data_IF_964802464538
#
_entry.id   IF_964802464538
#
_cell.length_a   1.000
_cell.length_b   1.000
_cell.length_c   1.000
_cell.angle_alpha   90.00
_cell.angle_beta   90.00
_cell.angle_gamma   90.00
#
_symmetry.space_group_name_H-M   'P 1'
#
loop_
_entity.id
_entity.type
_entity.pdbx_description
1 polymer ?
#
# COMPACT_ATOMS: atom_id res chain seq x y z
N UNK A 1 23.34 -11.17 23.45
CA UNK A 1 22.51 -10.50 22.64
C UNK A 1 21.41 -9.69 22.23
N UNK A 2 20.57 -9.89 23.87
CA UNK A 2 19.78 -9.24 24.07
C UNK A 2 19.67 -7.81 24.27
N UNK A 3 20.54 -7.37 25.03
CA UNK A 3 21.00 -5.84 25.59
C UNK A 3 21.76 -5.10 23.61
N UNK A 4 22.58 -5.52 23.46
CA UNK A 4 22.70 -5.26 22.38
C UNK A 4 21.81 -4.55 20.73
N UNK A 5 20.22 -5.33 20.90
CA UNK A 5 19.38 -5.38 19.92
C UNK A 5 18.52 -4.23 20.62
N UNK A 6 18.66 -3.83 21.82
CA UNK A 6 17.63 -2.69 22.81
C UNK A 6 18.37 -1.34 22.68
N UNK A 7 19.84 -1.80 22.82
CA UNK A 7 20.92 -0.63 22.51
C UNK A 7 20.49 -0.03 21.09
N UNK A 8 20.72 -0.78 19.98
CA UNK A 8 21.03 -0.29 18.53
C UNK A 8 19.74 0.62 18.48
N UNK A 9 18.10 -0.16 19.24
CA UNK A 9 16.86 0.52 19.06
C UNK A 9 16.69 1.46 19.60
N UNK A 10 17.85 2.12 21.16
CA UNK A 10 17.43 3.39 21.38
C UNK A 10 18.44 4.46 20.61
N UNK A 11 19.65 3.83 20.32
CA UNK A 11 20.48 5.03 19.61
C UNK A 11 19.41 5.58 18.33
N UNK A 12 18.80 5.18 17.64
CA UNK A 12 17.90 5.53 15.99
C UNK A 12 16.75 5.67 16.78
N UNK A 13 16.25 6.01 17.88
CA UNK A 13 15.11 6.42 18.36
C UNK A 13 15.67 7.77 18.76
N UNK A 14 16.76 7.81 19.30
CA UNK A 14 17.12 9.41 20.17
C UNK A 14 17.77 10.32 18.43
N UNK A 15 18.40 9.99 17.61
CA UNK A 15 18.86 10.47 16.59
C UNK A 15 17.61 10.83 15.70
N UNK A 16 16.41 10.13 15.84
CA UNK A 16 15.39 10.52 14.85
C UNK A 16 13.98 11.77 15.58
N UNK A 17 14.46 11.49 16.87
CA UNK A 17 14.37 12.49 17.42
C UNK A 17 14.67 13.69 17.26
N UNK A 18 16.10 13.80 17.64
CA UNK A 18 16.96 15.14 17.14
C UNK A 18 16.84 15.42 15.82
N UNK A 19 16.65 14.83 14.61
CA UNK A 19 16.26 15.46 13.52
C UNK A 19 15.13 16.48 13.51
N UNK A 20 14.44 15.40 13.96
CA UNK A 20 12.73 15.97 14.25
C UNK A 20 12.90 17.30 15.01
N UNK A 21 13.70 17.38 16.10
CA UNK A 21 13.97 18.80 16.97
C UNK A 21 14.50 19.83 16.17
N UNK A 22 15.10 19.50 15.47
CA UNK A 22 16.47 20.42 14.30
C UNK A 22 15.30 20.67 13.57
N UNK A 23 14.55 19.66 12.13
CA UNK A 23 13.63 20.05 11.42
C UNK A 23 12.74 21.47 11.57
N UNK A 24 11.74 21.15 12.67
CA UNK A 24 11.13 21.86 13.10
C UNK A 24 11.03 22.73 13.90
N UNK A 25 12.66 23.31 14.47
CA UNK A 25 12.81 24.06 15.13
C UNK A 25 12.28 24.29 16.62
N UNK A 26 12.14 22.78 17.19
CA UNK A 26 11.35 22.49 18.80
C UNK A 26 12.17 22.75 19.91
N UNK A 27 13.35 23.39 19.59
CA UNK A 27 14.37 24.00 20.54
C UNK A 27 14.17 25.70 21.17
N UNK A 28 14.43 25.89 22.37
CA UNK A 28 14.70 27.09 22.42
C UNK A 28 15.63 27.93 21.56
N UNK A 29 14.87 29.07 20.89
CA UNK A 29 15.66 29.66 20.00
C UNK A 29 17.09 31.02 20.93
N UNK A 30 16.84 31.44 22.03
CA UNK A 30 17.52 32.05 22.83
C UNK A 30 18.56 30.60 23.71
N UNK A 31 19.71 30.90 23.70
CA UNK A 31 21.17 31.24 24.54
C UNK A 31 21.72 29.52 24.06
N UNK A 32 21.32 28.87 22.66
CA UNK A 32 21.89 27.80 22.37
C UNK A 32 24.20 28.08 22.37
N UNK A 33 24.37 27.23 22.95
CA UNK A 33 25.95 27.28 22.72
C UNK A 33 27.09 26.19 22.02
N UNK A 34 27.97 26.40 20.91
CA UNK A 34 28.54 25.18 20.78
C UNK A 34 29.68 24.76 21.50
N UNK A 35 30.46 23.62 21.19
CA UNK A 35 31.50 23.07 21.95
C UNK A 35 32.49 23.96 22.95
N UNK A 36 32.78 25.22 22.26
CA UNK A 36 33.59 26.00 22.67
C UNK A 36 33.24 27.32 22.99
N UNK A 37 31.79 27.55 23.75
CA UNK A 37 31.07 28.24 24.51
C UNK A 37 30.28 29.41 23.28
N UNK A 38 30.72 29.75 22.20
CA UNK A 38 30.14 30.74 21.44
C UNK A 38 28.46 30.58 21.05
N UNK A 39 27.55 31.71 21.36
CA UNK A 39 26.74 31.11 20.62
C UNK A 39 25.61 30.87 19.17
N UNK A 40 24.80 30.12 19.08
CA UNK A 40 24.73 29.39 17.78
C UNK A 40 22.86 29.52 18.00
N UNK A 41 22.79 30.14 16.47
CA UNK A 41 21.64 30.38 16.21
C UNK A 41 21.32 29.85 14.98
N UNK A 42 19.78 28.85 14.84
CA UNK A 42 19.33 28.64 13.66
C UNK A 42 18.83 29.37 13.32
N UNK A 43 19.12 30.07 12.26
CA UNK A 43 18.42 31.00 10.79
C UNK A 43 16.95 29.97 10.09
N UNK A 44 17.91 28.65 9.45
CA UNK A 44 16.81 27.88 8.47
C UNK A 44 18.13 26.60 8.90
N UNK A 45 17.27 25.87 9.75
CA UNK A 45 17.64 23.97 9.44
C UNK A 45 18.04 23.83 8.45
N UNK A 46 17.80 24.27 7.21
CA UNK A 46 17.89 23.41 5.83
C UNK A 46 17.50 22.37 5.29
N UNK A 47 17.50 21.83 3.90
CA UNK A 47 16.64 20.74 3.68
C UNK A 47 17.19 19.44 3.87
N UNK A 48 16.12 18.70 4.70
CA UNK A 48 16.32 17.48 4.96
C UNK A 48 16.42 15.96 3.88
N UNK A 49 18.07 15.88 3.99
CA UNK A 49 18.12 14.76 3.00
C UNK A 49 17.92 13.49 3.72
N UNK A 50 17.21 12.17 2.68
CA UNK A 50 16.70 11.47 3.09
C UNK A 50 17.84 9.99 2.09
N UNK A 51 19.18 10.87 1.79
CA UNK A 51 20.02 9.66 0.22
C UNK A 51 21.30 9.72 1.45
N UNK A 52 22.49 9.39 0.33
CA UNK A 52 23.84 9.47 1.56
C UNK A 52 24.19 10.49 1.47
N UNK A 53 24.97 11.13 2.08
CA UNK A 53 25.47 12.43 2.68
C UNK A 53 24.77 13.02 3.82
N UNK A 54 25.36 14.32 3.97
CA UNK A 54 25.16 15.07 5.58
C UNK A 54 23.16 15.13 5.65
N UNK A 55 22.93 14.74 6.49
CA UNK A 55 21.39 14.81 6.81
C UNK A 55 20.62 16.12 6.39
N UNK A 56 20.89 17.40 6.70
CA UNK A 56 20.32 18.40 6.00
C UNK A 56 21.32 19.39 5.15
N UNK A 57 21.37 19.93 3.99
CA UNK A 57 21.81 20.40 3.05
C UNK A 57 21.28 21.86 2.76
N UNK A 58 22.48 22.95 3.08
CA UNK A 58 22.00 24.30 3.12
C UNK A 58 21.60 24.96 4.12
N UNK A 59 21.77 24.38 5.36
CA UNK A 59 21.60 25.18 7.11
C UNK A 59 22.30 26.56 6.79
N UNK A 60 21.60 27.51 7.38
CA UNK A 60 21.73 29.25 7.78
C UNK A 60 21.66 28.85 9.18
N UNK A 61 23.31 29.23 9.43
CA UNK A 61 23.40 29.27 11.00
C UNK A 61 24.56 30.45 11.30
N UNK A 62 24.42 31.19 12.70
CA UNK A 62 25.06 32.00 13.10
C UNK A 62 25.81 31.46 13.87
N UNK A 63 27.32 31.49 13.69
CA UNK A 63 28.18 30.89 14.83
C UNK A 63 29.06 32.34 15.42
N UNK A 64 28.64 32.61 16.72
CA UNK A 64 29.48 33.43 17.36
C UNK A 64 29.75 34.99 16.14
N UNK A 65 28.26 35.44 16.01
CA UNK A 65 28.28 36.32 14.95
C UNK A 65 28.83 36.03 13.95
N UNK A 66 29.32 34.77 12.93
CA UNK A 66 29.48 34.78 11.34
C UNK A 66 28.25 34.34 11.41
N UNK A 67 27.60 34.52 10.20
CA UNK A 67 26.85 33.26 9.34
C UNK A 67 27.56 32.49 8.85
N UNK A 68 27.27 31.27 9.14
CA UNK A 68 27.64 30.27 8.30
C UNK A 68 26.33 29.22 6.96
N UNK A 69 26.59 29.37 5.72
CA UNK A 69 25.97 28.54 4.73
C UNK A 69 26.36 26.67 4.51
N UNK A 70 25.99 26.06 5.05
CA UNK A 70 26.25 24.80 4.46
C UNK A 70 25.43 23.30 5.44
N UNK A 71 26.14 22.16 5.11
CA UNK A 71 25.54 21.34 5.53
C UNK A 71 25.56 21.45 7.17
N UNK A 72 24.53 20.00 7.75
CA UNK A 72 24.73 19.88 9.24
C UNK A 72 24.24 18.44 9.31
N UNK A 73 25.11 17.90 9.97
CA UNK A 73 25.07 16.13 10.26
C UNK A 73 24.40 16.12 12.22
N UNK A 74 24.07 15.08 12.04
CA UNK A 74 22.74 15.42 13.51
C UNK A 74 23.76 13.47 13.75
N UNK A 75 23.86 13.49 15.32
CA UNK A 75 23.80 12.14 15.61
C UNK A 75 23.70 12.04 17.40
N UNK A 76 23.75 11.09 17.78
CA UNK A 76 22.95 10.60 19.22
C UNK A 76 24.55 11.49 20.01
N UNK A 77 25.43 10.60 19.48
CA UNK A 77 27.27 11.37 19.91
C UNK A 77 28.01 11.74 19.02
N UNK A 78 28.27 12.50 19.58
CA UNK A 78 29.67 13.11 18.91
C UNK A 78 30.75 11.65 18.20
N UNK A 79 31.01 10.80 19.00
CA UNK A 79 31.87 9.63 18.77
C UNK A 79 31.23 9.10 17.46
N UNK A 80 29.87 8.74 17.24
CA UNK A 80 29.06 8.54 15.83
C UNK A 80 30.04 8.92 14.61
N UNK A 81 29.75 10.04 14.38
CA UNK A 81 30.93 10.97 13.49
C UNK A 81 31.74 9.54 13.38
N UNK A 82 32.68 8.89 13.93
CA UNK A 82 33.76 8.24 13.72
C UNK A 82 33.34 7.14 13.22
N UNK A 83 32.21 6.21 14.07
CA UNK A 83 31.78 4.64 13.90
C UNK A 83 31.58 4.69 12.40
N UNK A 84 30.68 6.02 11.89
CA UNK A 84 30.13 6.27 10.58
C UNK A 84 30.80 6.54 9.57
N UNK A 85 32.24 6.70 9.53
CA UNK A 85 33.52 6.70 9.00
C UNK A 85 33.66 8.27 8.29
N UNK A 86 32.55 9.28 8.84
CA UNK A 86 32.49 10.63 8.76
C UNK A 86 34.07 11.25 8.24
N UNK A 87 34.67 10.95 8.83
CA UNK A 87 36.20 11.60 9.19
C UNK A 87 37.04 11.52 7.53
N UNK A 88 36.76 10.65 6.89
CA UNK A 88 37.11 9.85 5.65
C UNK A 88 36.72 10.09 4.24
N UNK A 89 35.01 10.73 4.47
CA UNK A 89 34.53 11.27 3.35
C UNK A 89 34.25 12.62 3.08
N UNK A 90 34.25 12.99 1.75
CA UNK A 90 35.08 14.30 1.46
C UNK A 90 32.98 14.97 1.43
N UNK A 91 32.46 14.28 0.89
CA UNK A 91 31.18 14.49 1.38
C UNK A 91 30.66 15.46 2.68
N UNK A 92 31.47 14.88 3.38
CA UNK A 92 30.86 15.95 5.26
C UNK A 92 31.96 16.99 5.26
N UNK A 93 33.30 17.60 4.34
CA UNK A 93 33.49 18.71 4.04
C UNK A 93 33.00 19.98 4.28
N UNK A 94 31.68 20.30 3.69
CA UNK A 94 30.78 20.86 3.90
C UNK A 94 30.11 20.93 4.81
N UNK A 95 30.28 19.79 6.42
CA UNK A 95 29.51 20.63 6.89
C UNK A 95 29.92 21.25 7.97
N UNK A 96 29.28 22.45 8.33
CA UNK A 96 29.45 23.77 9.30
C UNK A 96 28.87 23.43 10.67
N UNK A 97 28.37 22.56 10.24
CA UNK A 97 27.70 22.21 12.69
C UNK A 97 27.59 21.02 12.59
N UNK A 98 28.09 20.27 13.49
CA UNK A 98 27.71 18.83 14.12
C UNK A 98 26.65 19.09 15.16
N UNK A 99 25.13 18.89 14.84
CA UNK A 99 24.50 18.67 16.28
C UNK A 99 24.21 17.35 16.81
N UNK A 100 24.47 17.41 18.02
CA UNK A 100 24.65 15.73 18.68
C UNK A 100 23.57 15.85 20.35
N UNK A 101 23.19 15.11 20.71
CA UNK A 101 22.37 14.50 21.90
C UNK A 101 23.30 14.59 23.38
N UNK A 102 24.70 14.36 22.94
CA UNK A 102 25.85 14.60 23.70
C UNK A 102 27.27 14.50 23.03
N UNK A 103 28.06 15.54 23.53
CA UNK A 103 29.40 15.70 22.87
C UNK A 103 30.17 14.72 23.65
N UNK A 104 30.90 13.80 23.77
CA UNK A 104 31.71 12.59 23.86
C UNK A 104 33.00 12.60 23.42
N UNK A 105 33.12 13.69 22.40
CA UNK A 105 34.43 13.59 21.58
C UNK A 105 34.65 14.73 20.98
N UNK A 106 36.14 15.44 20.35
CA UNK A 106 35.70 16.18 19.42
C UNK A 106 36.04 15.47 18.24
N UNK A 107 35.45 16.13 16.90
CA UNK A 107 35.60 15.78 15.62
C UNK A 107 35.66 16.49 14.38
N UNK A 108 36.88 15.74 13.51
CA UNK A 108 37.29 16.89 12.25
C UNK A 108 36.97 16.06 11.09
N UNK A 109 36.62 17.12 10.00
CA UNK A 109 36.78 16.56 8.84
C UNK A 109 37.82 15.80 8.10
N UNK A 110 37.43 15.17 6.78
CA UNK A 110 38.85 14.95 6.21
C UNK A 110 40.19 16.07 5.96
N UNK A 111 39.49 16.84 5.54
CA UNK A 111 40.38 18.11 5.63
C UNK A 111 41.28 18.91 7.15
N UNK A 112 40.98 18.06 8.07
CA UNK A 112 41.47 18.24 9.14
C UNK A 112 40.95 19.64 10.12
N UNK A 113 39.74 19.80 9.50
CA UNK A 113 39.28 21.21 10.07
C UNK A 113 38.29 20.48 11.17
N UNK A 114 38.19 20.96 12.54
CA UNK A 114 37.33 20.27 13.96
C UNK A 114 36.23 21.43 13.36
N UNK A 115 34.78 20.97 13.68
CA UNK A 115 33.78 20.86 14.17
C UNK A 115 33.35 21.59 15.09
N UNK A 116 32.44 22.64 15.06
CA UNK A 116 31.64 23.40 15.89
C UNK A 116 30.94 22.19 16.28
N UNK A 117 30.41 22.10 17.69
CA UNK A 117 29.16 20.66 17.70
C UNK A 117 28.33 21.94 18.52
N UNK A 118 26.96 21.53 18.50
CA UNK A 118 25.86 21.40 19.23
C UNK A 118 25.45 20.79 19.97
N UNK A 119 25.17 20.60 21.41
CA UNK A 119 24.42 19.72 22.39
C UNK A 119 23.00 20.43 21.75
N UNK A 120 21.94 19.40 21.18
CA UNK A 120 20.84 19.94 21.05
C UNK A 120 19.85 19.96 21.91
N UNK A 121 19.25 21.21 22.82
CA UNK A 121 18.34 20.65 23.62
C UNK A 121 17.20 20.26 23.25
N UNK A 122 16.86 18.72 23.72
CA UNK A 122 15.49 18.15 23.22
C UNK A 122 14.12 18.71 24.77
N UNK A 123 13.23 19.58 24.33
CA UNK A 123 12.33 20.10 25.09
C UNK A 123 11.57 18.58 26.07
N UNK A 124 11.50 18.83 27.53
CA UNK A 124 11.04 17.37 27.88
C UNK A 124 9.71 17.23 27.73
N UNK A 125 8.85 18.13 27.68
CA UNK A 125 7.73 18.15 26.81
C UNK A 125 7.17 17.25 25.98
N UNK A 126 8.15 17.87 24.68
CA UNK A 126 8.83 17.16 23.81
C UNK A 126 8.80 15.54 22.85
N UNK A 127 9.36 15.01 24.25
CA UNK A 127 10.01 13.56 24.52
C UNK A 127 9.13 13.02 25.08
N UNK A 128 8.96 13.89 25.93
CA UNK A 128 7.40 12.54 26.77
C UNK A 128 6.22 12.43 25.66
N UNK A 129 5.71 13.49 25.45
CA UNK A 129 5.00 13.40 24.46
C UNK A 129 5.44 12.65 23.44
N UNK A 130 6.46 12.21 22.45
CA UNK A 130 7.32 11.39 21.88
C UNK A 130 6.75 9.98 22.51
N UNK A 131 7.35 9.70 23.29
CA UNK A 131 7.44 8.04 24.48
C UNK A 131 5.60 7.72 24.29
N UNK A 132 4.94 9.09 24.92
CA UNK A 132 3.38 9.01 24.64
C UNK A 132 2.96 8.07 23.60
N UNK A 133 3.47 8.87 22.21
CA UNK A 133 2.76 8.54 21.07
C UNK A 133 3.68 7.25 20.73
N UNK A 134 4.44 6.78 20.68
CA UNK A 134 5.21 5.35 20.85
C UNK A 134 4.23 4.09 21.63
N UNK A 135 3.39 4.63 22.38
CA UNK A 135 3.17 3.65 23.58
C UNK A 135 1.89 2.98 22.73
N UNK A 136 1.71 1.62 23.40
CA UNK A 136 0.84 0.89 23.32
C UNK A 136 -0.63 1.34 23.42
N UNK A 137 -1.48 1.28 22.38
CA UNK A 137 -2.89 1.84 23.20
C UNK A 137 -4.23 1.24 22.21
N UNK A 138 -5.23 0.95 22.55
CA UNK A 138 -6.29 0.49 21.85
C UNK A 138 -6.82 1.56 20.22
N UNK A 139 -6.11 2.40 20.98
CA UNK A 139 -6.32 4.10 19.96
C UNK A 139 -4.93 4.89 20.06
N UNK A 140 -4.39 5.13 18.48
CA UNK A 140 -3.53 5.94 18.97
C UNK A 140 -3.49 6.97 19.64
N UNK A 141 -2.38 7.39 20.78
CA UNK A 141 -2.51 8.38 21.76
C UNK A 141 -2.76 9.43 21.09
N UNK A 142 -2.56 10.26 20.06
CA UNK A 142 -3.07 10.99 19.36
C UNK A 142 -4.36 11.79 18.62
N UNK A 143 -5.17 10.78 19.26
CA UNK A 143 -6.51 10.60 19.41
C UNK A 143 -7.19 11.75 19.70
N UNK A 144 -6.35 11.80 21.68
CA UNK A 144 -6.65 13.12 22.20
C UNK A 144 -7.12 14.91 21.78
N UNK A 145 -6.21 15.05 20.54
CA UNK A 145 -6.06 16.46 19.75
C UNK A 145 -6.75 16.69 19.06
N UNK A 146 -7.38 14.63 18.01
CA UNK A 146 -8.31 15.25 17.34
C UNK A 146 -8.73 16.64 17.16
N UNK A 147 -9.78 16.89 18.22
CA UNK A 147 -11.60 17.70 18.59
C UNK A 147 -10.89 19.17 17.93
N UNK A 148 -9.27 19.39 18.67
CA UNK A 148 -8.79 20.33 18.86
C UNK A 148 -8.26 20.97 17.35
N UNK A 149 -8.14 20.19 16.43
CA UNK A 149 -7.33 20.68 15.15
C UNK A 149 -8.04 21.40 13.90
N UNK A 150 -7.59 21.75 13.43
CA UNK A 150 -8.55 22.53 12.49
C UNK A 150 -9.03 22.03 11.26
N UNK A 151 -10.36 22.55 11.26
CA UNK A 151 -10.45 21.59 9.78
C UNK A 151 -9.88 22.04 8.52
N UNK A 152 -8.66 22.70 8.40
CA UNK A 152 -7.92 22.76 7.61
C UNK A 152 -6.71 21.71 7.37
N UNK A 153 -6.05 21.64 8.36
CA UNK A 153 -5.11 20.87 9.50
C UNK A 153 -5.52 19.31 8.72
N UNK A 154 -6.67 18.64 9.39
CA UNK A 154 -7.54 17.84 9.02
C UNK A 154 -7.90 17.76 7.26
N UNK A 155 -8.35 18.08 6.96
CA UNK A 155 -8.95 18.16 5.50
C UNK A 155 -7.37 18.44 4.43
N UNK A 156 -6.39 19.06 4.54
CA UNK A 156 -5.27 19.22 3.74
C UNK A 156 -4.42 17.92 4.40
N UNK A 157 -4.18 17.07 5.93
CA UNK A 157 -3.66 16.04 5.75
C UNK A 157 -4.47 14.65 4.75
N UNK A 158 -5.77 14.62 5.19
CA UNK A 158 -6.60 13.72 4.50
C UNK A 158 -6.45 13.66 2.76
N UNK A 159 -6.19 14.84 2.55
CA UNK A 159 -6.24 14.69 0.95
C UNK A 159 -4.72 14.16 0.59
N UNK A 160 -3.29 14.68 1.65
CA UNK A 160 -2.46 13.88 0.94
C UNK A 160 -2.20 12.93 1.59
N UNK A 161 -2.50 12.21 2.37
CA UNK A 161 -2.88 10.54 2.57
C UNK A 161 -3.80 9.61 1.56
N UNK A 162 -4.77 10.24 0.64
CA UNK A 162 -4.96 10.15 -0.10
C UNK A 162 -4.47 9.71 -0.90
N UNK A 163 -3.95 11.36 -1.73
CA UNK A 163 -2.56 10.86 -2.92
C UNK A 163 -1.24 10.16 -2.52
N UNK A 164 -1.08 9.53 -1.25
CA UNK A 164 0.08 8.81 -0.84
C UNK A 164 -0.65 7.53 -0.93
N UNK A 165 -1.96 7.30 -0.70
CA UNK A 165 -2.47 5.80 -1.16
C UNK A 165 -2.89 5.36 -2.37
N UNK A 166 -2.82 6.30 -3.36
CA UNK A 166 -2.60 5.96 -4.52
C UNK A 166 -1.74 5.91 -5.47
N UNK A 167 -0.68 6.42 -5.29
CA UNK A 167 0.44 6.31 -5.30
C UNK A 167 0.89 4.81 -4.70
N UNK A 168 0.85 4.55 -3.63
CA UNK A 168 1.65 3.42 -3.33
C UNK A 168 1.07 2.19 -4.21
N UNK A 169 -0.76 2.36 -4.46
CA UNK A 169 -1.45 1.60 -5.25
C UNK A 169 -0.69 1.17 -6.77
N UNK A 170 0.00 2.39 -7.39
CA UNK A 170 0.49 2.60 -8.55
C UNK A 170 1.67 1.63 -8.62
N UNK A 171 2.90 1.86 -7.43
CA UNK A 171 3.57 0.97 -8.00
C UNK A 171 3.61 -0.35 -8.05
N UNK A 172 2.30 -0.94 -7.23
CA UNK A 172 1.99 -2.19 -7.68
C UNK A 172 1.16 -2.66 -8.82
N UNK A 173 0.50 -1.75 -9.35
CA UNK A 173 0.08 -1.73 -11.02
C UNK A 173 0.99 -1.54 -11.75
N UNK A 174 1.71 -0.70 -11.72
CA UNK A 174 2.97 -0.93 -12.15
C UNK A 174 3.89 -1.73 -12.33
N UNK A 175 4.28 -2.31 -11.46
CA UNK A 175 5.12 -3.91 -11.20
C UNK A 175 4.12 -5.15 -11.96
N UNK A 176 2.66 -5.30 -11.65
CA UNK A 176 2.09 -5.67 -12.38
C UNK A 176 2.36 -5.89 -13.99
N UNK A 177 2.07 -4.40 -14.83
CA UNK A 177 2.22 -3.94 -15.73
C UNK A 177 3.55 -4.80 -16.49
N UNK A 178 4.69 -4.14 -15.63
CA UNK A 178 5.88 -4.80 -15.82
C UNK A 178 6.08 -6.30 -15.91
N UNK A 179 5.99 -6.96 -15.22
CA UNK A 179 5.65 -8.84 -15.12
C UNK A 179 5.24 -9.18 -15.99
N UNK A 180 3.94 -8.13 -17.29
CA UNK A 180 3.49 -8.48 -18.03
C UNK A 180 4.11 -7.76 -19.06
N UNK A 181 5.17 -7.80 -19.11
CA UNK A 181 6.10 -7.05 -20.59
C UNK A 181 5.54 -5.80 -20.96
N UNK A 182 5.25 -4.63 -20.40
CA UNK A 182 4.55 -3.63 -20.88
C UNK A 182 2.80 -3.51 -20.96
N UNK A 183 2.28 -5.00 -20.77
CA UNK A 183 0.80 -5.14 -21.18
C UNK A 183 0.30 -4.58 -19.78
N UNK A 184 -0.63 -3.53 -20.45
CA UNK A 184 -1.79 -2.89 -18.73
C UNK A 184 -3.20 -3.50 -19.34
N UNK A 185 -3.42 -4.33 -20.04
CA UNK A 185 -4.70 -5.21 -20.48
C UNK A 185 -5.06 -6.64 -19.62
N UNK A 186 -3.58 -7.11 -19.35
CA UNK A 186 -3.18 -8.26 -18.37
C UNK A 186 -2.73 -7.71 -17.14
N UNK A 187 -2.19 -6.50 -16.88
CA UNK A 187 -2.18 -6.12 -15.46
C UNK A 187 -3.76 -5.74 -14.71
N UNK A 188 -4.47 -5.11 -15.86
CA UNK A 188 -5.47 -4.57 -15.13
C UNK A 188 -6.79 -5.75 -14.77
N UNK A 189 -6.51 -6.79 -15.46
CA UNK A 189 -6.84 -7.93 -15.30
C UNK A 189 -6.95 -9.14 -13.96
N UNK A 190 -5.43 -9.00 -13.95
CA UNK A 190 -4.70 -9.68 -12.50
C UNK A 190 -5.34 -8.43 -11.60
N UNK A 191 -5.28 -7.26 -11.49
CA UNK A 191 -5.74 -6.25 -10.30
C UNK A 191 -7.04 -6.36 -10.26
N UNK A 192 -7.88 -6.93 -11.29
CA UNK A 192 -9.70 -6.84 -10.84
C UNK A 192 -9.78 -8.22 -10.36
N UNK A 193 -9.21 -9.39 -10.94
CA UNK A 193 -9.08 -10.52 -10.66
C UNK A 193 -8.76 -10.69 -8.74
N UNK A 194 -7.43 -9.96 -8.77
CA UNK A 194 -7.11 -9.73 -6.80
C UNK A 194 -8.39 -9.26 -6.13
N UNK A 195 -9.08 -8.25 -6.74
CA UNK A 195 -9.94 -7.55 -6.08
C UNK A 195 -11.48 -8.57 -5.80
N UNK A 196 -11.57 -9.49 -6.35
CA UNK A 196 -12.87 -10.26 -6.47
C UNK A 196 -11.91 -11.36 -5.23
N UNK A 197 -11.32 -11.51 -4.95
CA UNK A 197 -10.73 -12.31 -3.96
C UNK A 197 -11.32 -11.84 -2.41
N UNK A 198 -11.93 -10.42 -2.43
CA UNK A 198 -11.90 -9.39 -1.07
C UNK A 198 -11.39 -9.44 -0.11
N UNK A 199 -10.15 -9.41 -0.36
CA UNK A 199 -9.48 -9.91 1.16
C UNK A 199 -8.18 -11.23 1.28
N UNK A 200 -9.39 -11.74 1.37
CA UNK A 200 -9.16 -13.10 2.46
C UNK A 200 -8.36 -13.84 0.77
N UNK A 201 -8.94 -14.34 -0.47
CA UNK A 201 -8.61 -15.26 -1.10
C UNK A 201 -7.70 -13.91 -2.30
N UNK A 202 -7.45 -12.73 -1.92
CA UNK A 202 -6.89 -11.80 -2.97
C UNK A 202 -5.51 -12.28 -3.63
N UNK A 203 -4.64 -13.01 -2.78
CA UNK A 203 -3.45 -13.25 -3.51
C UNK A 203 -3.82 -15.04 -4.45
N UNK A 204 -4.39 -15.57 -3.77
CA UNK A 204 -5.04 -16.66 -4.78
C UNK A 204 -5.55 -16.34 -6.11
N UNK A 205 -6.47 -15.20 -5.90
CA UNK A 205 -7.11 -14.54 -7.18
C UNK A 205 -6.26 -14.05 -7.78
N UNK A 206 -5.30 -13.51 -7.34
CA UNK A 206 -3.83 -12.44 -8.26
C UNK A 206 -3.26 -13.49 -9.02
N UNK A 207 -2.70 -14.71 -8.28
CA UNK A 207 -1.75 -15.75 -8.39
C UNK A 207 -2.40 -16.71 -9.95
N UNK A 208 -3.91 -17.15 -9.82
CA UNK A 208 -4.44 -17.62 -10.63
C UNK A 208 -4.98 -16.67 -11.89
N UNK A 209 -4.68 -15.62 -11.74
CA UNK A 209 -4.79 -14.27 -13.22
C UNK A 209 -3.47 -14.55 -13.83
N UNK A 210 -2.39 -14.53 -13.32
CA UNK A 210 -1.01 -14.64 -13.69
C UNK A 210 -0.74 -15.97 -14.83
N UNK A 211 -1.41 -16.88 -14.21
CA UNK A 211 -1.15 -18.75 -14.51
C UNK A 211 -2.18 -18.63 -15.51
N UNK A 212 -3.16 -17.35 -15.92
CA UNK A 212 -4.26 -17.81 -16.60
C UNK A 212 -3.68 -17.34 -18.41
N UNK A 213 -3.93 -18.17 -19.22
CA UNK A 213 -3.57 -18.06 -20.25
C UNK A 213 -4.51 -17.48 -21.29
N UNK A 214 -4.93 -16.02 -20.99
CA UNK A 214 -5.71 -15.39 -21.48
C UNK A 214 -5.85 -15.24 -23.42
N UNK A 215 -4.57 -15.98 -23.90
CA UNK A 215 -4.31 -15.81 -25.54
C UNK A 215 -4.80 -17.26 -25.74
N UNK A 216 -4.92 -18.17 -24.77
CA UNK A 216 -5.99 -19.48 -25.25
C UNK A 216 -6.99 -19.53 -25.04
N UNK A 217 -7.64 -18.42 -23.87
CA UNK A 217 -9.35 -18.39 -23.47
C UNK A 217 -9.66 -16.88 -25.01
N UNK A 218 -8.60 -16.15 -25.19
CA UNK A 218 -8.93 -15.42 -26.69
C UNK A 218 -9.79 -16.42 -27.76
N UNK A 219 -9.22 -17.28 -28.46
CA UNK A 219 -9.41 -18.07 -29.13
C UNK A 219 -10.48 -19.27 -28.82
N UNK A 220 -11.26 -19.02 -27.97
CA UNK A 220 -12.89 -19.81 -27.13
C UNK A 220 -13.78 -18.91 -26.92
N UNK A 221 -13.72 -17.16 -27.07
CA UNK A 221 -14.54 -15.80 -26.44
C UNK A 221 -16.08 -16.56 -27.20
N UNK A 222 -16.37 -16.99 -28.15
CA UNK A 222 -17.83 -17.26 -28.54
C UNK A 222 -18.28 -18.63 -27.80
N UNK A 223 -17.81 -19.05 -27.18
CA UNK A 223 -18.03 -20.61 -25.86
C UNK A 223 -18.26 -20.78 -24.63
N UNK A 224 -19.35 -20.05 -24.13
CA UNK A 224 -19.05 -19.90 -22.66
C UNK A 224 -18.71 -21.33 -21.53
N UNK A 225 -19.06 -22.22 -21.96
CA UNK A 225 -18.45 -23.34 -21.32
C UNK A 225 -16.95 -23.81 -21.41
N UNK A 226 -16.14 -23.77 -22.73
CA UNK A 226 -15.00 -23.60 -22.49
C UNK A 226 -14.21 -22.77 -22.11
N UNK A 227 -14.75 -21.17 -22.09
CA UNK A 227 -13.89 -19.81 -21.10
C UNK A 227 -13.78 -20.53 -19.54
N UNK A 228 -15.34 -21.42 -19.03
CA UNK A 228 -15.60 -21.44 -17.84
C UNK A 228 -14.50 -22.80 -17.58
N UNK A 229 -14.60 -24.18 -18.33
CA UNK A 229 -13.56 -25.38 -17.94
C UNK A 229 -12.38 -24.46 -17.91
N UNK A 230 -11.32 -23.91 -18.80
CA UNK A 230 -10.06 -22.98 -18.42
C UNK A 230 -10.19 -22.13 -17.27
N UNK A 231 -11.15 -21.50 -17.00
CA UNK A 231 -10.99 -20.39 -15.45
C UNK A 231 -10.72 -21.69 -14.46
N UNK A 232 -12.06 -22.47 -14.14
CA UNK A 232 -12.60 -22.82 -13.40
C UNK A 232 -11.09 -24.33 -13.19
N UNK A 233 -10.48 -24.73 -14.17
CA UNK A 233 -9.22 -25.93 -14.24
C UNK A 233 -8.40 -24.57 -13.79
N UNK A 234 -7.71 -23.69 -14.21
CA UNK A 234 -6.41 -22.74 -14.24
C UNK A 234 -6.54 -22.90 -12.73
N UNK A 235 -7.69 -22.34 -12.38
CA UNK A 235 -8.08 -22.35 -10.46
C UNK A 235 -7.63 -23.70 -9.57
N UNK A 236 -7.72 -24.34 -10.33
CA UNK A 236 -7.48 -25.92 -9.43
C UNK A 236 -8.54 -26.60 -9.11
N UNK A 237 -9.59 -25.73 -9.14
CA UNK A 237 -11.10 -26.42 -9.08
C UNK A 237 -11.87 -27.39 -9.75
N UNK A 238 -11.01 -27.88 -10.40
CA UNK A 238 -11.40 -29.41 -11.33
C UNK A 238 -10.56 -30.30 -10.55
N UNK A 239 -9.63 -30.06 -10.08
CA UNK A 239 -8.68 -31.40 -9.82
C UNK A 239 -9.44 -31.97 -8.39
N UNK A 240 -9.76 -32.92 -8.39
CA UNK A 240 -10.65 -33.48 -7.60
C UNK A 240 -9.62 -34.40 -6.76
N UNK A 241 -8.79 -34.69 -6.78
CA UNK A 241 -7.22 -35.14 -5.98
C UNK A 241 -7.06 -34.46 -4.99
N UNK A 242 -6.90 -33.24 -5.56
CA UNK A 242 -6.49 -32.01 -4.23
C UNK A 242 -8.50 -31.43 -3.05
N UNK A 243 -9.08 -31.86 -3.46
CA UNK A 243 -10.25 -31.47 -2.72
C UNK A 243 -10.57 -32.17 -1.51
N UNK A 244 -11.12 -32.08 -0.68
CA UNK A 244 -11.82 -32.38 0.58
C UNK A 244 -12.64 -33.67 0.25
N UNK A 245 -12.88 -34.93 1.22
CA UNK A 245 -13.29 -35.95 0.84
C UNK A 245 -14.35 -35.77 -0.01
N UNK A 246 -15.80 -34.86 1.02
CA UNK A 246 -16.99 -34.86 1.11
C UNK A 246 -16.86 -34.10 -0.24
N UNK A 247 -16.27 -33.04 -0.64
CA UNK A 247 -16.70 -31.95 -1.47
C UNK A 247 -16.06 -33.20 -2.99
N UNK A 248 -15.17 -33.45 -2.92
CA UNK A 248 -15.18 -34.31 -3.87
C UNK A 248 -15.89 -35.87 -3.93
N UNK A 249 -16.44 -36.65 -3.16
CA UNK A 249 -17.50 -37.04 -3.68
C UNK A 249 -18.87 -36.61 -4.61
N UNK A 250 -18.75 -35.14 -4.10
CA UNK A 250 -20.10 -34.82 -4.88
C UNK A 250 -19.94 -34.24 -5.95
N UNK A 251 -18.87 -33.92 -6.14
CA UNK A 251 -18.00 -33.20 -7.74
C UNK A 251 -18.32 -34.36 -8.81
N UNK A 252 -17.51 -35.32 -8.29
CA UNK A 252 -17.23 -36.94 -9.17
C UNK A 252 -18.85 -37.71 -9.57
N UNK A 253 -20.01 -37.16 -8.62
CA UNK A 253 -20.87 -37.69 -8.83
C UNK A 253 -22.11 -36.48 -10.08
N UNK A 254 -21.43 -35.77 -10.12
CA UNK A 254 -21.72 -34.25 -10.68
C UNK A 254 -21.45 -34.59 -12.50
N UNK A 255 -22.63 -34.56 -13.35
CA UNK A 255 -22.05 -34.38 -14.58
C UNK A 255 -21.77 -33.37 -15.36
N UNK A 256 -21.88 -32.07 -14.59
CA UNK A 256 -21.50 -31.03 -15.00
C UNK A 256 -20.33 -30.71 -15.11
N UNK A 257 -19.39 -31.29 -13.69
CA UNK A 257 -18.16 -31.77 -13.02
C UNK A 257 -17.53 -31.92 -14.14
N UNK A 258 -18.06 -33.36 -14.29
CA UNK A 258 -17.64 -34.66 -15.01
C UNK A 258 -17.12 -33.98 -16.16
N UNK A 259 -17.86 -33.40 -17.42
CA UNK A 259 -18.01 -32.72 -18.42
C UNK A 259 -16.52 -31.51 -18.94
N UNK A 260 -17.27 -30.40 -17.91
CA UNK A 260 -16.45 -29.35 -17.42
C UNK A 260 -14.68 -29.66 -17.17
N UNK A 261 -14.52 -30.61 -16.46
CA UNK A 261 -13.28 -31.17 -15.94
C UNK A 261 -12.91 -31.94 -17.32
N UNK A 262 -13.47 -32.86 -18.38
CA UNK A 262 -12.73 -33.52 -19.76
C UNK A 262 -12.57 -32.32 -20.46
N UNK A 263 -13.34 -31.03 -20.47
CA UNK A 263 -13.11 -30.06 -21.39
C UNK A 263 -11.51 -29.29 -21.27
N UNK A 264 -11.62 -29.24 -20.03
CA UNK A 264 -10.01 -28.52 -19.33
C UNK A 264 -9.02 -29.32 -20.02
N UNK A 265 -9.54 -30.64 -19.56
CA UNK A 265 -7.98 -31.38 -20.04
C UNK A 265 -7.76 -31.52 -21.48
N UNK A 266 -8.72 -31.40 -22.10
CA UNK A 266 -9.02 -31.37 -23.72
C UNK A 266 -8.33 -30.13 -23.98
N UNK A 267 -8.39 -28.84 -23.48
CA UNK A 267 -7.76 -27.75 -23.73
C UNK A 267 -6.33 -27.50 -23.32
N UNK A 268 -6.24 -27.82 -21.89
CA UNK A 268 -4.52 -28.06 -21.50
C UNK A 268 -3.78 -28.91 -22.58
N UNK A 269 -3.98 -30.41 -23.19
CA UNK A 269 -3.32 -30.61 -24.06
C UNK A 269 -3.34 -30.03 -25.58
N UNK A 270 -4.49 -29.31 -25.83
CA UNK A 270 -4.32 -28.33 -27.20
C UNK A 270 -3.69 -27.09 -27.01
N UNK A 271 -3.54 -26.54 -25.72
CA UNK A 271 -2.56 -25.51 -25.62
C UNK A 271 -1.28 -25.65 -24.71
N UNK A 272 -0.98 -26.78 -24.30
CA UNK A 272 0.11 -27.37 -24.03
C UNK A 272 0.62 -26.76 -22.13
N UNK A 273 -0.49 -26.42 -21.84
CA UNK A 273 -0.83 -25.37 -20.55
C UNK A 273 0.23 -26.28 -19.62
N UNK A 274 0.50 -27.52 -19.93
CA UNK A 274 1.43 -28.33 -18.65
C UNK A 274 2.74 -27.90 -18.65
N UNK A 275 3.35 -28.07 -19.77
CA UNK A 275 4.70 -27.53 -19.96
C UNK A 275 5.12 -26.35 -20.12
N UNK A 276 6.48 -25.83 -19.80
CA UNK A 276 6.79 -24.76 -19.67
C UNK A 276 6.46 -23.98 -20.93
N UNK A 277 5.79 -22.84 -21.36
CA UNK A 277 5.89 -21.90 -22.07
C UNK A 277 6.80 -21.37 -22.89
N UNK A 278 7.14 -21.39 -24.00
CA UNK A 278 7.86 -20.16 -25.37
C UNK A 278 8.47 -18.75 -24.67
N UNK A 279 6.91 -18.43 -23.78
CA UNK A 279 7.45 -17.27 -23.59
C UNK A 279 7.65 -16.90 -21.99
N UNK A 280 8.08 -18.15 -21.26
CA UNK A 280 8.75 -17.92 -20.24
C UNK A 280 7.59 -17.48 -18.44
N UNK A 281 6.25 -17.84 -19.62
CA UNK A 281 5.14 -18.01 -18.22
C UNK A 281 4.75 -19.12 -17.67
N UNK A 282 4.61 -19.37 -16.43
CA UNK A 282 3.61 -20.38 -15.82
C UNK A 282 2.24 -20.72 -16.09
N UNK A 283 2.10 -21.40 -17.11
CA UNK A 283 0.40 -22.03 -17.24
C UNK A 283 0.03 -22.99 -16.34
N UNK A 284 0.26 -23.59 -15.31
CA UNK A 284 0.17 -24.88 -14.36
C UNK A 284 -0.87 -24.10 -13.58
N UNK A 285 -2.05 -24.87 -13.71
CA UNK A 285 -3.14 -24.64 -12.67
C UNK A 285 -2.76 -24.36 -11.27
N UNK A 286 -2.85 -23.38 -10.29
CA UNK A 286 -3.29 -22.85 -9.25
C UNK A 286 -3.43 -24.47 -8.06
N UNK A 287 -2.93 -24.88 -6.73
CA UNK A 287 -3.42 -25.61 -5.82
C UNK A 287 -4.81 -25.68 -5.67
N UNK A 288 -5.70 -26.29 -5.54
CA UNK A 288 -7.22 -26.00 -4.92
C UNK A 288 -6.97 -25.52 -3.35
N UNK A 289 -5.67 -25.79 -2.78
CA UNK A 289 -5.77 -25.77 -1.18
C UNK A 289 -5.16 -24.45 -0.89
N UNK A 290 -4.76 -23.81 -1.85
CA UNK A 290 -4.68 -22.02 -1.82
C UNK A 290 -5.99 -21.10 -1.34
N UNK A 291 -6.90 -21.72 -2.33
CA UNK A 291 -8.47 -21.53 -1.81
C UNK A 291 -9.10 -21.25 -0.10
N UNK A 292 -9.26 -20.48 0.34
CA UNK A 292 -9.99 -20.54 1.29
C UNK A 292 -11.39 -20.07 1.27
N UNK A 293 -12.25 -21.06 1.87
CA UNK A 293 -13.94 -20.98 2.10
C UNK A 293 -13.77 -21.58 3.38
N UNK A 294 -13.23 -21.31 4.37
CA UNK A 294 -13.79 -21.29 5.88
C UNK A 294 -13.72 -19.54 6.47
N UNK A 295 -14.97 -19.49 7.02
CA UNK A 295 -15.60 -18.52 7.41
C UNK A 295 -16.24 -17.12 6.47
N UNK A 296 -16.60 -17.90 5.22
CA UNK A 296 -16.74 -17.29 3.79
C UNK A 296 -17.98 -17.32 3.87
N UNK A 297 -19.15 -16.72 3.51
CA UNK A 297 -20.61 -16.34 2.80
C UNK A 297 -20.43 -17.23 1.37
N UNK A 298 -21.43 -18.37 1.09
CA UNK A 298 -21.20 -18.77 0.04
C UNK A 298 -20.80 -18.05 -1.02
N UNK A 299 -22.00 -16.64 -0.92
CA UNK A 299 -21.97 -15.89 -2.48
C UNK A 299 -20.16 -15.49 -2.39
N UNK A 300 -19.69 -15.59 -1.47
CA UNK A 300 -18.06 -15.51 -1.52
C UNK A 300 -16.91 -16.35 -1.96
N UNK A 301 -17.57 -17.80 -1.73
CA UNK A 301 -16.82 -18.82 -2.94
C UNK A 301 -16.40 -18.30 -4.16
N UNK A 302 -15.12 -18.69 -3.90
CA UNK A 302 -13.90 -18.69 -5.39
C UNK A 302 -14.81 -19.06 -6.57
N UNK A 303 -15.38 -19.94 -6.28
CA UNK A 303 -16.12 -20.80 -7.88
C UNK A 303 -17.16 -19.76 -8.05
N UNK A 304 -18.09 -18.82 -7.14
CA UNK A 304 -19.25 -17.78 -7.24
C UNK A 304 -18.23 -17.01 -8.25
N UNK A 305 -17.35 -16.28 -7.54
CA UNK A 305 -16.47 -15.52 -7.77
C UNK A 305 -15.60 -15.72 -9.41
N UNK A 306 -15.22 -16.92 -9.51
CA UNK A 306 -14.01 -17.04 -10.77
C UNK A 306 -15.85 -17.12 -11.99
N UNK A 307 -16.70 -17.94 -11.78
CA UNK A 307 -18.20 -17.62 -12.25
C UNK A 307 -18.31 -16.27 -12.86
N UNK A 308 -18.15 -15.53 -11.89
CA UNK A 308 -18.39 -13.83 -12.27
C UNK A 308 -17.80 -13.75 -13.00
N UNK A 309 -16.32 -13.62 -12.95
CA UNK A 309 -15.26 -13.09 -13.75
C UNK A 309 -14.95 -14.00 -15.29
N UNK A 310 -15.86 -15.11 -15.19
CA UNK A 310 -15.84 -15.80 -16.72
C UNK A 310 -17.02 -15.85 -16.99
N UNK A 311 -17.92 -14.75 -16.75
CA UNK A 311 -19.07 -14.57 -17.05
C UNK A 311 -19.03 -13.07 -18.14
N UNK A 312 -17.96 -12.14 -17.00
CA UNK A 312 -17.02 -10.60 -17.05
C UNK A 312 -16.43 -10.90 -18.60
N UNK A 313 -15.56 -11.94 -18.81
CA UNK A 313 -14.61 -12.27 -19.65
C UNK A 313 -15.52 -12.53 -21.13
N UNK A 314 -16.31 -13.23 -21.43
CA UNK A 314 -17.02 -13.89 -22.33
C UNK A 314 -18.17 -12.66 -22.61
N UNK A 315 -18.56 -11.57 -21.87
CA UNK A 315 -19.28 -10.64 -22.31
C UNK A 315 -18.16 -9.60 -22.81
N UNK A 316 -17.13 -9.94 -22.81
CA UNK A 316 -15.73 -8.95 -23.24
C UNK A 316 -15.75 -7.37 -22.13
N UNK A 317 -16.65 -7.65 -21.03
CA UNK A 317 -16.32 -6.33 -20.04
C UNK A 317 -15.23 -6.71 -19.09
N UNK A 318 -14.32 -7.15 -19.58
CA UNK A 318 -12.70 -7.21 -18.91
C UNK A 318 -11.68 -6.49 -19.56
N UNK A 319 -11.87 -5.41 -20.60
CA UNK A 319 -10.65 -4.36 -21.20
C UNK A 319 -10.69 -3.35 -20.21
N UNK A 320 -9.45 -3.09 -20.28
CA UNK A 320 -8.74 -1.65 -19.53
C UNK A 320 -9.48 -0.33 -20.65
N UNK A 321 -9.58 -0.90 -21.59
CA UNK A 321 -10.36 0.61 -22.80
C UNK A 321 -11.63 0.95 -22.17
N UNK A 322 -12.49 -0.06 -22.06
CA UNK A 322 -13.78 0.25 -21.94
C UNK A 322 -13.90 0.71 -20.45
N UNK A 323 -12.92 0.28 -19.06
CA UNK A 323 -12.75 1.64 -17.79
C UNK A 323 -12.54 2.92 -18.62
N UNK A 324 -12.12 3.17 -19.10
CA UNK A 324 -11.08 4.62 -19.50
C UNK A 324 -12.23 4.92 -20.17
N UNK A 325 -12.59 4.82 -20.75
CA UNK A 325 -14.28 5.51 -21.37
C UNK A 325 -15.08 5.66 -20.87
N UNK A 326 -15.39 4.77 -19.45
CA UNK A 326 -16.62 5.32 -18.67
C UNK A 326 -16.33 6.75 -18.49
N UNK A 327 -16.96 7.92 -18.32
CA UNK A 327 -16.71 8.97 -17.74
C UNK A 327 -17.34 8.77 -16.46
N UNK A 328 -18.41 8.11 -15.84
CA UNK A 328 -18.71 7.80 -14.74
C UNK A 328 -19.51 7.01 -13.93
N UNK A 329 -19.04 6.88 -12.69
CA UNK A 329 -19.32 5.66 -11.94
C UNK A 329 -20.44 4.58 -12.04
N UNK A 330 -21.92 5.54 -12.45
CA UNK A 330 -22.58 4.35 -13.33
C UNK A 330 -22.40 3.53 -14.36
N UNK A 331 -21.69 3.95 -15.09
CA UNK A 331 -21.32 3.93 -16.79
C UNK A 331 -20.21 2.42 -16.14
N UNK A 332 -19.18 2.36 -14.85
CA UNK A 332 -18.70 1.40 -14.67
C UNK A 332 -19.49 0.99 -13.95
N UNK A 333 -19.96 0.70 -12.89
CA UNK A 333 -21.16 0.20 -12.32
C UNK A 333 -21.97 -1.21 -13.06
N UNK A 334 -22.26 -0.78 -15.07
CA UNK A 334 -22.86 -0.85 -15.59
C UNK A 334 -22.18 -1.85 -16.24
N UNK A 335 -20.71 -1.34 -16.12
CA UNK A 335 -20.01 -2.11 -16.99
C UNK A 335 -19.65 -3.99 -16.23
N UNK A 336 -19.41 -3.38 -15.01
CA UNK A 336 -18.64 -4.32 -14.19
C UNK A 336 -19.90 -5.24 -13.38
N UNK A 337 -21.06 -4.84 -13.50
CA UNK A 337 -22.24 -5.58 -12.76
C UNK A 337 -22.69 -7.29 -13.67
N UNK A 338 -22.52 -8.01 -13.20
CA UNK A 338 -22.70 -9.36 -13.75
C UNK A 338 -23.28 -10.64 -12.89
N UNK A 339 -23.53 -11.54 -13.10
CA UNK A 339 -24.26 -12.23 -12.81
C UNK A 339 -23.14 -13.74 -12.68
N UNK A 340 -23.48 -14.52 -12.25
CA UNK A 340 -22.65 -15.88 -12.73
C UNK A 340 -23.21 -16.77 -13.84
N UNK A 341 -22.25 -17.69 -14.12
CA UNK A 341 -22.57 -18.22 -15.15
C UNK A 341 -23.95 -19.30 -14.71
N UNK A 342 -24.92 -20.47 -15.83
CA UNK A 342 -26.14 -20.94 -15.84
C UNK A 342 -26.03 -21.83 -14.69
N UNK A 343 -24.94 -22.59 -14.40
CA UNK A 343 -24.85 -23.90 -13.39
C UNK A 343 -25.11 -23.20 -12.11
N UNK A 344 -24.11 -22.00 -11.97
CA UNK A 344 -24.25 -21.44 -10.67
C UNK A 344 -24.81 -20.66 -10.16
N UNK A 345 -26.36 -20.43 -11.07
CA UNK A 345 -27.57 -19.84 -10.30
C UNK A 345 -28.15 -21.14 -8.89
N UNK A 346 -27.99 -22.44 -9.21
CA UNK A 346 -28.34 -23.12 -8.39
C UNK A 346 -27.40 -24.12 -7.41
N UNK A 347 -25.78 -23.82 -7.58
CA UNK A 347 -25.02 -23.95 -6.94
C UNK A 347 -24.43 -23.44 -6.17
N UNK A 348 -23.37 -23.92 -5.16
CA UNK A 348 -22.17 -22.99 -4.80
C UNK A 348 -20.85 -23.82 -4.64
N UNK A 349 -20.82 -24.82 -4.47
CA UNK A 349 -20.21 -25.90 -4.94
C UNK A 349 -20.35 -27.13 -6.20
N UNK A 350 -20.05 -27.96 -6.81
CA UNK A 350 -19.54 -29.01 -7.64
C UNK A 350 -20.81 -30.07 -6.77
N UNK A 351 -21.85 -30.62 -7.02
CA UNK A 351 -22.79 -31.25 -7.24
C UNK A 351 -23.22 -30.71 -5.83
N UNK A 352 -23.34 -29.84 -4.92
CA UNK A 352 -24.47 -29.38 -4.31
C UNK A 352 -25.15 -28.17 -4.34
N UNK A 353 -26.63 -29.03 -4.65
CA UNK A 353 -27.53 -27.95 -5.19
C UNK A 353 -27.92 -27.16 -3.94
N UNK A 354 -28.62 -25.71 -4.60
CA UNK A 354 -29.05 -24.77 -3.99
C UNK A 354 -30.16 -24.09 -4.15
N UNK A 355 -31.24 -23.62 -3.72
CA UNK A 355 -32.03 -22.77 -4.10
C UNK A 355 -31.59 -21.55 -5.33
N UNK A 356 -32.70 -21.62 -6.62
CA UNK A 356 -31.94 -20.84 -7.27
C UNK A 356 -32.36 -19.16 -6.80
N UNK A 357 -31.25 -18.34 -7.16
CA UNK A 357 -31.04 -17.04 -6.85
C UNK A 357 -30.16 -16.64 -7.34
N UNK A 358 -30.67 -15.14 -7.78
CA UNK A 358 -29.01 -14.25 -8.09
C UNK A 358 -28.15 -13.53 -7.19
N UNK A 359 -27.06 -14.64 -7.84
CA UNK A 359 -25.82 -14.52 -7.32
C UNK A 359 -24.86 -13.01 -8.18
N UNK A 360 -25.66 -12.24 -8.10
CA UNK A 360 -25.43 -10.76 -8.89
C UNK A 360 -24.27 -10.48 -7.93
N UNK A 361 -23.20 -9.89 -8.72
CA UNK A 361 -22.12 -8.92 -8.15
C UNK A 361 -23.09 -7.81 -7.25
N UNK A 362 -22.77 -7.96 -5.90
CA UNK A 362 -23.62 -6.70 -4.98
C UNK A 362 -22.75 -5.15 -4.86
N UNK A 363 -24.31 -4.37 -4.92
CA UNK A 363 -23.71 -3.07 -4.97
C UNK A 363 -22.36 -2.66 -4.34
N UNK A 364 -22.24 -3.10 -2.90
CA UNK A 364 -21.16 -2.79 -1.79
C UNK A 364 -19.93 -3.88 -2.10
N UNK A 365 -20.02 -4.78 -3.22
CA UNK A 365 -18.64 -5.54 -3.53
C UNK A 365 -18.46 -4.75 -4.97
N UNK A 366 -19.33 -4.41 -5.50
CA UNK A 366 -18.99 -3.38 -7.18
C UNK A 366 -18.22 -1.77 -6.44
N UNK A 367 -18.69 -1.37 -4.93
CA UNK A 367 -17.96 -0.22 -4.62
C UNK A 367 -16.69 -0.35 -4.25
N UNK A 368 -16.32 -2.21 -3.59
CA UNK A 368 -15.01 -2.30 -3.64
C UNK A 368 -14.58 -2.64 -4.48
N UNK A 369 -14.45 -2.91 -5.55
CA UNK A 369 -14.04 -3.36 -6.94
C UNK A 369 -13.67 -1.92 -7.40
N UNK A 370 -14.57 -0.98 -7.23
CA UNK A 370 -14.34 0.37 -7.91
C UNK A 370 -12.87 1.21 -7.36
N UNK A 371 -13.06 1.29 -5.92
CA UNK A 371 -11.91 1.49 -4.68
C UNK A 371 -10.51 1.15 -5.06
N UNK A 372 -10.58 -0.24 -5.48
CA UNK A 372 -9.39 -0.83 -5.14
C UNK A 372 -9.01 -1.68 -6.63
N UNK A 373 -9.57 -1.21 -7.72
CA UNK A 373 -9.00 -1.95 -9.50
C UNK A 373 -9.67 -0.67 -9.73
N UNK A 374 -11.00 0.08 -10.24
CA UNK A 374 -11.12 0.67 -11.09
C UNK A 374 -10.31 2.50 -11.08
N UNK A 375 -10.34 2.56 -9.77
CA UNK A 375 -9.93 4.37 -9.37
C UNK A 375 -8.33 4.21 -9.50
N UNK A 376 -7.29 3.07 -9.09
CA UNK A 376 -5.80 3.09 -8.88
C UNK A 376 -5.40 2.65 -10.21
N UNK A 377 -6.06 1.84 -11.16
CA UNK A 377 -5.93 1.14 -12.18
C UNK A 377 -5.80 2.97 -13.22
N UNK A 378 -6.74 3.71 -12.89
CA UNK A 378 -7.28 4.92 -13.97
C UNK A 378 -5.92 6.13 -12.89
N UNK A 379 -5.69 6.08 -12.61
CA UNK A 379 -4.51 7.13 -11.77
C UNK A 379 -3.75 6.45 -11.99
N UNK A 380 -3.04 5.38 -12.05
CA UNK A 380 -1.77 4.46 -12.47
C UNK A 380 -1.24 4.67 -14.17
N UNK A 381 -2.36 4.52 -14.68
CA UNK A 381 -2.29 4.44 -16.20
C UNK A 381 -2.49 6.07 -16.99
N UNK A 382 -3.39 7.00 -16.24
CA UNK A 382 -3.21 8.65 -16.13
C UNK A 382 -1.69 8.60 -15.87
N UNK A 383 -1.07 8.60 -14.93
CA UNK A 383 0.41 8.63 -14.43
C UNK A 383 1.56 8.31 -15.68
N UNK A 384 1.19 6.73 -15.99
CA UNK A 384 1.78 6.35 -17.45
C UNK A 384 2.22 6.88 -18.73
N UNK A 385 0.67 7.42 -18.82
CA UNK A 385 -0.01 8.12 -19.74
C UNK A 385 0.31 10.15 -19.81
N UNK A 386 0.98 10.37 -19.03
CA UNK A 386 0.84 11.95 -18.52
C UNK A 386 -0.88 12.67 -18.97
N UNK A 387 -1.72 11.95 -18.40
CA UNK A 387 -3.06 12.24 -18.47
C UNK A 387 -3.40 12.39 -17.84
N UNK A 388 -3.53 14.08 -17.05
CA UNK A 388 -3.88 14.29 -15.98
C UNK A 388 -5.88 14.34 -15.88
N UNK A 389 -6.13 14.11 -16.60
CA UNK A 389 -7.47 14.11 -16.56
C UNK A 389 -8.28 12.59 -16.47
N UNK A 390 -7.44 11.46 -16.46
CA UNK A 390 -7.12 10.44 -15.82
C UNK A 390 -7.04 10.30 -14.30
N UNK A 391 -6.17 11.16 -13.58
CA UNK A 391 -5.73 11.31 -12.59
C UNK A 391 -6.74 12.08 -11.90
N UNK A 392 -7.08 12.81 -12.26
CA UNK A 392 -8.59 13.72 -12.04
C UNK A 392 -10.21 12.83 -11.36
N UNK A 393 -10.28 12.41 -12.82
CA UNK A 393 -11.12 11.46 -12.52
C UNK A 393 -11.20 10.43 -11.28
N UNK A 394 -9.85 9.89 -11.16
CA UNK A 394 -10.04 8.83 -9.92
C UNK A 394 -10.00 9.72 -8.79
N UNK A 395 -9.57 10.87 -8.27
CA UNK A 395 -10.14 11.30 -7.18
C UNK A 395 -11.75 11.92 -7.28
N UNK A 396 -11.70 11.95 -8.12
CA UNK A 396 -13.90 12.56 -8.70
C UNK A 396 -14.21 11.31 -8.07
N UNK A 397 -14.04 9.78 -8.53
CA UNK A 397 -14.66 8.93 -7.94
C UNK A 397 -14.60 8.35 -6.80
N UNK A 398 -13.28 8.71 -6.16
CA UNK A 398 -13.34 8.48 -4.53
C UNK A 398 -13.80 9.52 -4.25
N UNK A 399 -13.93 11.04 -4.19
CA UNK A 399 -15.32 11.88 -3.87
C UNK A 399 -16.55 10.92 -3.68
N UNK A 400 -16.99 11.06 -4.83
CA UNK A 400 -18.80 10.56 -4.99
C UNK A 400 -18.50 8.74 -4.37
N UNK A 401 -17.68 8.04 -4.60
CA UNK A 401 -17.84 6.72 -3.82
C UNK A 401 -18.26 6.33 -2.04
N UNK A 402 -18.95 5.83 -2.12
CA UNK A 402 -19.28 5.46 -0.66
C UNK A 402 -18.03 5.11 0.00
N UNK A 403 -17.80 5.38 1.03
CA UNK A 403 -16.77 4.84 2.11
C UNK A 403 -16.83 3.78 2.26
N UNK A 404 -15.58 3.20 2.71
CA UNK A 404 -15.51 1.77 3.18
C UNK A 404 -15.92 1.48 4.70
N UNK A 405 -16.63 0.35 5.03
CA UNK A 405 -16.90 0.30 6.53
C UNK A 405 -16.05 -0.70 7.09
N UNK A 406 -15.24 -0.78 7.46
CA UNK A 406 -13.97 -1.30 8.14
C UNK A 406 -13.78 -1.35 9.54
N UNK A 407 -13.15 -1.87 10.20
CA UNK A 407 -12.51 -1.90 11.44
C UNK A 407 -11.48 -0.31 12.19
N UNK A 408 -10.63 0.10 10.89
CA UNK A 408 -9.76 0.96 10.37
C UNK A 408 -10.31 2.34 10.28
N UNK A 409 -11.49 2.45 9.23
CA UNK A 409 -12.52 3.48 9.27
C UNK A 409 -13.35 3.66 10.40
N UNK A 410 -13.86 2.75 11.49
CA UNK A 410 -15.08 3.13 12.37
C UNK A 410 -14.12 3.07 13.74
N UNK A 411 -12.75 3.19 13.50
CA UNK A 411 -11.68 3.52 14.69
C UNK A 411 -12.09 5.04 14.64
N UNK A 412 -11.09 5.42 13.57
CA UNK A 412 -10.56 6.83 13.12
C UNK A 412 -12.22 7.52 12.95
N UNK A 413 -13.74 7.36 13.21
CA UNK A 413 -14.51 7.85 13.21
C UNK A 413 -14.91 8.15 14.62
N UNK A 414 -14.61 7.22 15.45
CA UNK A 414 -14.66 7.36 17.09
C UNK A 414 -14.07 7.88 17.21
N UNK A 415 -12.60 8.33 16.97
CA UNK A 415 -11.64 9.43 17.13
C UNK A 415 -11.94 10.99 16.80
N UNK A 416 -13.66 10.88 16.20
CA UNK A 416 -13.44 12.43 15.48
C UNK A 416 -13.21 12.66 14.54
N UNK A 417 -12.40 11.68 13.42
CA UNK A 417 -12.32 11.83 11.73
C UNK A 417 -13.33 12.22 11.01
N UNK A 418 -13.64 12.99 10.09
CA UNK A 418 -14.90 12.83 9.21
C UNK A 418 -14.69 11.88 8.07
N UNK A 419 -15.51 10.94 7.87
CA UNK A 419 -15.70 9.91 6.75
C UNK A 419 -16.96 10.23 5.94
N UNK A 420 -16.98 10.81 4.73
CA UNK A 420 -17.94 11.21 3.90
C UNK A 420 -18.11 10.57 2.79
N UNK A 421 -16.50 9.97 2.08
CA UNK A 421 -16.63 9.27 0.90
C UNK A 421 -15.27 8.34 0.81
N UNK A 422 -15.18 7.22 -0.57
CA UNK A 422 -14.30 6.38 -0.50
C UNK A 422 -12.46 6.92 -0.24
N UNK A 423 -12.30 8.26 -0.47
CA UNK A 423 -11.09 9.05 -0.28
C UNK A 423 -10.86 9.20 1.08
N UNK A 424 -11.95 9.83 1.95
CA UNK A 424 -11.83 10.18 3.60
C UNK A 424 -11.57 8.48 3.78
N UNK A 425 -12.08 7.38 3.33
CA UNK A 425 -11.94 5.97 4.11
C UNK A 425 -10.75 5.41 3.85
N UNK A 426 -10.00 5.76 2.22
CA UNK A 426 -8.58 5.57 1.94
C UNK A 426 -7.21 6.23 2.34
N UNK A 427 -7.49 7.45 2.99
CA UNK A 427 -6.75 8.35 3.80
C UNK A 427 -7.16 7.90 5.05
N UNK A 428 -7.54 7.28 5.15
CA UNK A 428 -7.45 6.57 7.30
C UNK A 428 -6.88 4.96 7.20
N UNK A 429 -7.01 4.76 6.18
CA UNK A 429 -6.52 3.04 6.01
C UNK A 429 -5.14 3.78 6.06
N UNK A 430 -4.40 4.26 4.91
CA UNK A 430 -3.00 5.06 4.78
C UNK A 430 -2.61 5.39 6.01
N UNK A 431 -3.23 6.72 7.05
CA UNK A 431 -2.89 6.81 8.10
C UNK A 431 -2.48 5.42 9.09
N UNK A 432 -3.80 4.64 9.36
CA UNK A 432 -3.27 3.71 10.15
C UNK A 432 -2.44 2.55 9.77
N UNK A 433 -1.77 2.09 8.53
CA UNK A 433 -1.16 1.21 7.90
C UNK A 433 0.42 1.39 7.32
N UNK A 434 0.52 3.05 7.44
CA UNK A 434 1.86 3.34 6.72
C UNK A 434 2.31 4.33 8.11
N UNK A 435 1.70 5.01 8.76
CA UNK A 435 2.00 6.02 10.07
C UNK A 435 1.64 4.86 11.30
N UNK A 436 0.71 4.62 11.18
CA UNK A 436 0.45 4.23 13.33
C UNK A 436 0.51 2.94 13.61
N UNK A 437 0.85 1.83 12.73
CA UNK A 437 1.08 0.69 12.14
C UNK A 437 2.79 0.41 12.40
N UNK A 438 3.35 1.68 11.90
CA UNK A 438 4.85 1.99 12.02
C UNK A 438 5.40 2.64 12.93
N UNK A 439 4.53 3.09 13.28
CA UNK A 439 5.07 4.05 14.58
C UNK A 439 5.83 5.66 13.76
N UNK A 440 4.90 5.68 12.53
CA UNK A 440 5.89 6.99 11.91
C UNK A 440 5.39 8.29 12.45
N UNK A 441 5.33 8.14 14.31
CA UNK A 441 4.66 9.86 14.59
C UNK A 441 5.27 10.82 13.65
N UNK A 442 6.39 11.20 13.95
CA UNK A 442 7.38 11.97 13.63
C UNK A 442 7.26 12.93 12.18
N UNK A 443 6.87 11.81 11.29
CA UNK A 443 6.32 11.91 9.57
C UNK A 443 4.60 12.34 9.50
N UNK A 444 3.93 12.27 10.62
CA UNK A 444 2.72 12.66 11.20
C UNK A 444 1.93 13.96 11.49
N UNK A 445 1.22 14.75 10.62
CA UNK A 445 0.55 15.92 10.49
C UNK A 445 0.18 15.96 11.53
N UNK A 446 -0.47 14.98 12.25
CA UNK A 446 -1.31 14.90 13.41
C UNK A 446 -0.55 14.48 14.72
N UNK A 447 0.15 13.36 14.28
CA UNK A 447 1.48 13.73 15.35
C UNK A 447 2.36 14.93 15.24
N UNK A 448 2.77 15.52 14.56
CA UNK A 448 3.37 17.10 14.57
C UNK A 448 2.71 17.91 15.55
N UNK A 449 1.35 17.88 15.30
CA UNK A 449 0.45 19.02 16.28
C UNK A 449 0.37 18.30 17.22
N UNK A 450 0.27 17.19 17.78
CA UNK A 450 0.58 16.50 19.31
C UNK A 450 1.83 16.71 19.85
N UNK A 451 3.02 16.58 19.39
CA UNK A 451 4.48 17.05 19.62
C UNK A 451 4.74 18.43 20.10
N UNK A 452 3.86 19.60 19.14
CA UNK A 452 3.99 20.71 19.98
C UNK A 452 3.23 21.05 21.75
N UNK A 453 2.28 20.31 22.31
CA UNK A 453 1.94 20.26 23.69
C UNK A 453 2.71 20.12 24.05
#
# INVERSE_FOLDING_TARGET
MYNFARQKHEDSYMEQLLHYVWKHKLFPLSEMTDSDGHRVEVVDPGLHNHNAGPDFFNAKVVINGTEWIGNVEIHDRSSDWYLHGHERDAQYNNVVLHVVGEIDRDVQTLDGRFLPQLCLPVPDSVRANYEELLAADKYPPCHRIIPDLTRLTIHSWMSALETERLERKTIDIKRRANDCNGDWESAYFITLARSFGFGINSDAFEQWARHLPLSAAAHHRDDLFQIEALFMGQAGLLDASSMPDHHRQAALSDDYFLRLRSEYQYLCHKFRLSEPSDDGRDYRAIDYRQWRFLRLRPHNFPYIRISQLVNLYYQRRTRLSDVISCATIKEVQQLLRIQVTPYWETHYAFGTSSTRGSKELAAASLNIIMINTVVPVLFAYGRHKSDERLCDRAFDFLEQLKAEDNTIVRMWQQCGLPVNSAGDSQALIQLKTAYCDRKECLRCRIGYEYMKR
#
